data_IF_458870611870
#
_entry.id   IF_458870611870
#
_cell.length_a   1.000
_cell.length_b   1.000
_cell.length_c   1.000
_cell.angle_alpha   90.00
_cell.angle_beta   90.00
_cell.angle_gamma   90.00
#
_symmetry.space_group_name_H-M   'P 1'
#
loop_
_entity.id
_entity.type
_entity.pdbx_description
1 polymer ?
#
# COMPACT_ATOMS: atom_id res chain seq x y z
N UNK A 1 6.92 -55.84 -3.96
CA UNK A 1 7.52 -55.60 -2.37
C UNK A 1 6.85 -54.72 -1.92
N UNK A 2 5.61 -54.81 -1.14
CA UNK A 2 4.72 -54.02 -0.24
C UNK A 2 5.74 -53.76 0.45
N UNK A 3 5.56 -51.89 1.33
CA UNK A 3 4.93 -51.78 2.93
C UNK A 3 4.65 -50.21 2.92
N UNK A 4 3.41 -50.12 2.64
CA UNK A 4 2.92 -48.85 3.29
C UNK A 4 3.10 -48.78 4.70
N UNK A 5 2.85 -47.48 5.47
CA UNK A 5 2.84 -46.74 6.81
C UNK A 5 3.22 -45.31 6.96
N UNK A 6 3.16 -44.57 7.77
CA UNK A 6 1.55 -43.86 7.68
C UNK A 6 2.03 -42.73 8.35
N UNK A 7 1.20 -41.59 8.15
CA UNK A 7 1.13 -40.12 8.93
C UNK A 7 1.46 -39.98 10.22
N UNK A 8 1.87 -39.22 10.72
CA UNK A 8 2.13 -38.38 11.98
C UNK A 8 2.40 -36.66 12.10
N UNK A 9 1.16 -35.85 11.80
CA UNK A 9 1.41 -34.48 12.32
C UNK A 9 2.10 -33.93 13.73
N UNK A 10 3.12 -33.87 13.49
CA UNK A 10 3.94 -32.78 14.41
C UNK A 10 3.69 -31.75 15.11
N UNK A 11 2.40 -31.63 16.14
CA UNK A 11 2.12 -30.79 17.07
C UNK A 11 3.35 -30.35 18.28
N UNK A 12 4.13 -29.27 17.96
CA UNK A 12 5.00 -29.28 18.91
C UNK A 12 4.74 -28.10 20.10
N UNK A 13 4.13 -29.01 21.21
CA UNK A 13 4.02 -28.24 22.13
C UNK A 13 5.36 -27.60 22.59
N UNK A 14 5.78 -26.99 23.22
CA UNK A 14 6.85 -26.84 24.13
C UNK A 14 6.78 -26.51 25.57
N UNK A 15 7.03 -26.19 27.20
CA UNK A 15 6.17 -26.53 28.29
C UNK A 15 6.86 -24.94 28.62
N UNK A 16 5.97 -24.44 29.03
CA UNK A 16 6.10 -23.48 30.53
C UNK A 16 8.04 -23.48 31.19
N UNK A 17 8.18 -22.31 31.43
CA UNK A 17 9.27 -21.74 32.27
C UNK A 17 9.01 -21.14 32.89
N UNK A 18 8.24 -20.92 34.38
CA UNK A 18 7.83 -20.20 35.06
C UNK A 18 8.98 -19.32 35.63
N UNK A 19 8.93 -18.24 35.36
CA UNK A 19 10.06 -16.73 35.83
C UNK A 19 8.54 -16.18 36.68
N UNK A 20 8.54 -16.03 38.25
CA UNK A 20 7.80 -15.57 38.98
C UNK A 20 8.56 -13.46 38.52
N UNK A 21 8.06 -13.18 37.69
CA UNK A 21 7.43 -11.67 37.62
C UNK A 21 6.12 -11.79 37.73
N UNK A 22 6.01 -11.28 38.85
CA UNK A 22 4.55 -10.61 38.84
C UNK A 22 4.00 -9.33 38.14
N UNK A 23 4.09 -9.93 36.62
CA UNK A 23 3.53 -9.47 35.55
C UNK A 23 1.54 -8.64 36.07
N UNK A 24 1.54 -8.02 36.54
CA UNK A 24 0.18 -7.30 36.68
C UNK A 24 -0.04 -7.34 35.51
N UNK A 25 -1.08 -7.93 35.03
CA UNK A 25 -1.62 -8.48 33.83
C UNK A 25 -2.34 -7.35 33.77
N UNK A 26 -1.80 -5.68 33.63
CA UNK A 26 -3.05 -4.55 33.32
C UNK A 26 -4.05 -5.55 32.09
N UNK A 27 -5.18 -4.86 32.52
CA UNK A 27 -6.54 -5.30 31.63
C UNK A 27 -6.15 -5.55 30.19
N UNK A 28 -6.05 -6.48 29.76
CA UNK A 28 -5.91 -6.99 28.19
C UNK A 28 -6.09 -5.94 27.35
N UNK A 29 -5.35 -5.15 25.87
CA UNK A 29 -5.38 -3.96 25.68
C UNK A 29 -6.90 -3.76 25.61
N UNK A 30 -7.35 -2.44 25.84
CA UNK A 30 -8.93 -2.54 25.57
C UNK A 30 -9.03 -2.60 23.71
N UNK A 31 -10.50 -3.15 23.66
CA UNK A 31 -10.38 -3.39 22.60
C UNK A 31 -10.06 -2.23 21.48
N UNK A 32 -10.07 -1.70 20.44
CA UNK A 32 -9.49 -0.85 19.83
C UNK A 32 -10.80 -0.54 19.65
N UNK A 33 -11.46 1.26 19.51
CA UNK A 33 -12.76 1.50 19.24
C UNK A 33 -12.54 1.55 17.98
N UNK A 34 -13.20 1.01 16.89
CA UNK A 34 -13.09 1.30 15.33
C UNK A 34 -14.40 2.24 15.10
N UNK A 35 -15.11 2.78 15.86
CA UNK A 35 -16.47 3.73 15.63
C UNK A 35 -16.19 4.82 14.52
N UNK A 36 -15.00 5.44 14.48
CA UNK A 36 -14.50 6.38 13.65
C UNK A 36 -12.90 6.19 13.02
N UNK A 37 -12.86 4.81 12.26
CA UNK A 37 -11.51 4.45 11.69
C UNK A 37 -11.74 5.27 10.46
N UNK A 38 -10.39 5.55 10.33
CA UNK A 38 -9.83 6.34 9.69
C UNK A 38 -8.37 5.90 8.77
N UNK A 39 -8.33 5.64 7.33
CA UNK A 39 -6.85 4.88 6.77
C UNK A 39 -6.05 6.39 6.27
N UNK A 40 -4.62 6.32 6.67
CA UNK A 40 -3.96 6.80 6.36
C UNK A 40 -3.05 5.94 5.59
N UNK A 41 -2.82 5.65 4.58
CA UNK A 41 -1.78 5.14 3.40
C UNK A 41 -1.98 5.63 2.00
N UNK A 42 -1.28 4.82 1.50
CA UNK A 42 -1.14 4.35 -0.23
C UNK A 42 -1.70 3.72 -0.77
N UNK A 43 -1.88 3.51 -2.21
CA UNK A 43 -2.51 2.53 -3.39
C UNK A 43 -2.63 1.05 -2.76
N UNK A 44 -2.32 0.20 -1.85
CA UNK A 44 -3.00 -0.63 -1.01
C UNK A 44 -4.05 -0.51 -0.39
N UNK A 45 -3.95 0.37 0.16
CA UNK A 45 -4.88 0.35 0.80
C UNK A 45 -6.07 1.66 0.39
N UNK A 46 -5.76 2.44 -0.61
CA UNK A 46 -6.61 2.79 -1.58
C UNK A 46 -7.74 1.62 -2.01
N UNK A 47 -7.58 0.34 -2.43
CA UNK A 47 -7.44 -0.44 -3.33
C UNK A 47 -7.46 -0.21 -4.88
N UNK A 48 -6.05 0.37 -5.09
CA UNK A 48 -5.92 0.39 -6.92
C UNK A 48 -5.77 -0.89 -7.34
N UNK A 49 -6.80 -1.25 -8.25
CA UNK A 49 -5.82 -2.42 -8.92
C UNK A 49 -6.43 -1.79 -10.70
N UNK A 50 -5.53 -2.90 -11.32
CA UNK A 50 -5.30 -2.41 -13.18
C UNK A 50 -5.12 -1.19 -13.28
N UNK A 51 -4.05 -0.08 -12.02
CA UNK A 51 -3.53 1.22 -12.31
C UNK A 51 -4.38 2.26 -12.28
N UNK A 52 -5.69 1.87 -11.37
CA UNK A 52 -6.54 2.85 -11.65
C UNK A 52 -7.03 2.64 -10.09
N UNK A 53 -7.55 4.32 -10.03
CA UNK A 53 -8.74 4.22 -8.68
C UNK A 53 -10.04 3.76 -9.44
N UNK A 54 -11.10 2.38 -8.76
CA UNK A 54 -12.21 2.31 -9.30
C UNK A 54 -13.45 1.89 -8.31
N UNK A 55 -14.51 2.31 -8.53
CA UNK A 55 -15.70 2.31 -7.44
C UNK A 55 -15.55 0.66 -7.06
N UNK A 56 -15.54 -0.35 -8.53
CA UNK A 56 -16.13 -1.30 -8.05
C UNK A 56 -14.76 -2.59 -7.47
N UNK A 57 -13.63 -1.72 -7.48
CA UNK A 57 -12.27 -2.15 -6.85
C UNK A 57 -11.86 -1.43 -5.79
N UNK A 58 -11.84 -0.30 -5.36
CA UNK A 58 -11.72 0.58 -4.19
C UNK A 58 -12.65 -0.52 -2.85
N UNK A 59 -13.46 -0.98 -3.05
CA UNK A 59 -14.54 -1.71 -2.35
C UNK A 59 -13.88 -2.80 -1.70
N UNK A 60 -12.64 -3.57 -2.73
CA UNK A 60 -11.84 -4.79 -2.38
C UNK A 60 -10.38 -4.46 -1.68
N UNK A 61 -10.50 -3.22 -1.41
CA UNK A 61 -9.33 -2.79 -0.68
C UNK A 61 -8.85 -3.67 0.89
N UNK A 62 -7.77 -3.85 1.45
CA UNK A 62 -8.13 -4.83 2.76
C UNK A 62 -8.28 -3.64 4.03
N UNK A 63 -8.43 -2.92 3.84
CA UNK A 63 -9.11 -1.62 4.59
C UNK A 63 -10.73 -1.59 4.87
N UNK A 64 -11.03 -1.95 3.33
CA UNK A 64 -12.58 -2.14 3.76
C UNK A 64 -12.89 -3.34 3.78
N UNK A 65 -11.94 -4.45 3.81
CA UNK A 65 -12.22 -6.18 3.97
C UNK A 65 -12.21 -5.81 5.91
N UNK A 66 -11.37 -5.25 6.48
CA UNK A 66 -10.93 -5.03 7.70
C UNK A 66 -12.79 -4.09 8.44
N UNK A 67 -13.02 -3.12 7.69
CA UNK A 67 -13.86 -2.15 8.43
C UNK A 67 -15.24 -3.52 7.83
N UNK A 68 -15.47 -4.05 7.00
CA UNK A 68 -16.92 -4.83 7.17
C UNK A 68 -16.37 -6.35 7.57
N UNK A 69 -15.56 -6.46 8.11
CA UNK A 69 -15.25 -7.79 9.28
C UNK A 69 -15.80 -6.91 10.19
N UNK A 70 -14.98 -6.12 11.02
CA UNK A 70 -15.34 -5.54 12.06
C UNK A 70 -16.81 -4.64 12.37
N UNK A 71 -17.32 -5.04 11.41
CA UNK A 71 -19.41 -4.40 11.05
C UNK A 71 -19.05 -2.83 11.53
N UNK A 72 -17.57 -1.89 10.95
CA UNK A 72 -18.13 -0.13 10.95
C UNK A 72 -17.65 0.61 9.87
N UNK A 73 -18.36 1.59 9.54
CA UNK A 73 -18.40 2.22 8.57
C UNK A 73 -16.62 2.61 8.02
N UNK A 74 -17.03 2.32 6.56
CA UNK A 74 -15.32 2.98 5.87
C UNK A 74 -16.07 3.77 4.66
N UNK A 75 -15.78 4.99 4.69
CA UNK A 75 -16.26 6.12 3.90
C UNK A 75 -15.32 6.24 2.74
N UNK A 76 -15.08 5.81 1.70
CA UNK A 76 -14.10 5.49 0.36
C UNK A 76 -14.34 6.69 -0.82
N UNK A 77 -13.15 7.32 -1.15
CA UNK A 77 -13.12 8.44 -2.19
C UNK A 77 -13.65 7.44 -3.91
N UNK A 78 -15.00 7.41 -3.74
CA UNK A 78 -14.96 6.13 -5.02
C UNK A 78 -15.39 6.94 -6.43
N UNK A 79 -14.59 6.70 -6.81
CA UNK A 79 -14.03 7.11 -8.60
C UNK A 79 -15.12 5.99 -9.32
N UNK A 80 -16.26 6.83 -10.30
CA UNK A 80 -16.94 5.95 -11.54
C UNK A 80 -15.68 5.60 -12.01
N UNK A 81 -16.51 4.53 -13.37
CA UNK A 81 -15.97 4.23 -14.52
C UNK A 81 -15.56 5.49 -15.46
N UNK A 82 -14.88 5.39 -16.29
CA UNK A 82 -13.31 4.50 -16.30
C UNK A 82 -12.62 4.32 -15.40
N UNK A 83 -12.35 4.93 -14.40
CA UNK A 83 -11.58 5.24 -13.59
C UNK A 83 -10.60 6.14 -13.44
N UNK A 84 -9.46 6.17 -12.27
CA UNK A 84 -8.33 7.53 -12.51
C UNK A 84 -6.89 6.51 -11.87
N UNK A 85 -6.58 6.58 -12.84
CA UNK A 85 -6.77 6.62 -14.39
C UNK A 85 -7.54 6.03 -15.29
N UNK A 86 -7.72 6.10 -16.67
CA UNK A 86 -8.60 4.69 -16.98
C UNK A 86 -7.89 3.53 -16.49
N UNK A 87 -8.71 2.47 -16.11
CA UNK A 87 -8.67 1.19 -15.62
C UNK A 87 -7.62 0.47 -16.77
N UNK A 88 -6.82 -0.55 -16.23
CA UNK A 88 -5.87 -1.21 -17.83
C UNK A 88 -7.50 -2.36 -17.54
N UNK A 89 -7.29 -2.47 -19.24
CA UNK A 89 -7.80 -3.65 -19.54
C UNK A 89 -6.76 -5.06 -20.63
N UNK A 90 -7.51 -6.17 -20.31
CA UNK A 90 -7.06 -7.06 -21.43
C UNK A 90 -7.97 -7.07 -22.60
N UNK A 91 -7.10 -6.85 -23.62
CA UNK A 91 -8.03 -6.64 -24.96
C UNK A 91 -8.14 -7.86 -25.64
N UNK A 92 -6.64 -8.63 -25.85
CA UNK A 92 -6.24 -9.91 -26.46
C UNK A 92 -5.18 -10.38 -25.62
N UNK A 93 -5.27 -11.64 -25.67
CA UNK A 93 -4.60 -12.72 -25.15
C UNK A 93 -3.48 -13.47 -26.42
N UNK A 94 -3.80 -13.69 -27.96
CA UNK A 94 -3.48 -14.16 -29.03
C UNK A 94 -3.79 -12.99 -30.51
N UNK A 95 -2.24 -12.94 -31.17
CA UNK A 95 -0.55 -13.50 -31.00
C UNK A 95 -0.05 -13.35 -29.88
N UNK A 96 -0.62 -11.59 -29.41
CA UNK A 96 -0.16 -11.49 -28.59
C UNK A 96 -0.88 -10.69 -26.89
N UNK A 97 -0.17 -10.57 -26.12
CA UNK A 97 -0.99 -9.35 -24.68
C UNK A 97 -1.17 -8.51 -25.36
N UNK A 98 -2.71 -7.78 -24.92
CA UNK A 98 -2.59 -6.34 -25.28
C UNK A 98 -3.41 -6.09 -23.94
N UNK A 99 -2.94 -5.35 -23.17
CA UNK A 99 -3.51 -4.49 -21.81
C UNK A 99 -3.44 -2.80 -22.44
N UNK A 100 -4.75 -2.59 -22.50
CA UNK A 100 -4.95 -0.99 -22.99
C UNK A 100 -5.97 -0.38 -21.76
N UNK A 101 -5.70 1.10 -21.35
CA UNK A 101 -6.82 1.83 -20.59
C UNK A 101 -8.78 1.39 -21.40
N UNK A 102 -8.88 1.58 -20.57
CA UNK A 102 -10.87 1.58 -20.83
C UNK A 102 -11.04 2.91 -21.59
N UNK A 103 -11.79 3.19 -22.54
CA UNK A 103 -12.25 4.11 -23.25
C UNK A 103 -13.22 4.90 -22.26
N UNK A 104 -13.14 6.33 -22.13
CA UNK A 104 -14.02 6.83 -21.45
C UNK A 104 -13.21 8.39 -20.59
N UNK A 105 -14.47 9.16 -20.18
CA UNK A 105 -13.91 10.82 -19.37
C UNK A 105 -14.46 10.40 -17.85
N UNK A 106 -13.57 11.17 -16.70
CA UNK A 106 -13.85 11.18 -15.56
C UNK A 106 -15.49 12.21 -15.94
N UNK A 107 -16.52 12.30 -14.86
CA UNK A 107 -16.61 13.26 -14.37
C UNK A 107 -16.56 14.25 -13.94
N UNK A 108 -16.91 15.62 -13.63
CA UNK A 108 -16.26 16.76 -13.09
C UNK A 108 -17.15 17.47 -11.83
N UNK A 109 -17.17 16.89 -11.15
CA UNK A 109 -16.44 16.15 -9.99
C UNK A 109 -15.37 14.35 -10.45
N UNK A 110 -13.88 14.34 -9.97
CA UNK A 110 -14.31 12.45 -10.35
C UNK A 110 -14.23 11.36 -9.49
N UNK A 111 -15.79 12.47 -8.73
CA UNK A 111 -16.20 10.95 -7.72
C UNK A 111 -17.16 10.73 -7.62
N UNK A 112 -18.07 9.98 -7.63
CA UNK A 112 -19.51 9.27 -7.41
C UNK A 112 -20.37 10.37 -6.29
N UNK A 113 -19.60 10.38 -5.47
CA UNK A 113 -20.28 11.14 -4.40
C UNK A 113 -19.11 12.03 -3.44
N UNK A 114 -19.22 13.15 -4.30
CA UNK A 114 -18.27 14.55 -3.89
C UNK A 114 -18.38 14.69 -3.40
N UNK A 115 -19.32 15.55 -2.20
CA UNK A 115 -20.13 15.99 -1.24
C UNK A 115 -19.45 15.19 0.34
N UNK A 116 -19.42 13.92 -0.02
CA UNK A 116 -18.93 13.07 1.36
C UNK A 116 -17.73 13.17 1.98
N UNK A 117 -17.58 13.22 2.77
CA UNK A 117 -15.74 13.46 3.05
C UNK A 117 -15.49 11.43 3.38
N UNK A 118 -14.26 11.28 2.54
CA UNK A 118 -14.33 10.02 3.01
C UNK A 118 -13.24 9.85 4.24
N UNK A 119 -13.31 9.08 5.12
CA UNK A 119 -12.45 7.99 5.76
C UNK A 119 -11.80 7.39 5.50
N UNK A 120 -11.05 6.73 4.52
CA UNK A 120 -10.24 5.93 3.53
C UNK A 120 -9.58 7.05 2.68
N UNK A 121 -8.21 8.13 3.32
CA UNK A 121 -7.70 8.77 2.84
C UNK A 121 -6.28 8.73 2.01
N UNK A 122 -6.52 7.20 1.71
CA UNK A 122 -5.14 6.65 1.02
C UNK A 122 -4.85 7.21 -0.53
N UNK A 123 -3.79 7.73 -0.87
CA UNK A 123 -3.13 8.03 -1.72
C UNK A 123 -2.16 7.40 -2.85
N UNK A 124 -2.89 7.08 -3.88
CA UNK A 124 -1.63 5.89 -4.47
C UNK A 124 -0.46 6.62 -4.84
N UNK A 125 0.98 5.78 -4.59
CA UNK A 125 2.10 6.38 -5.11
C UNK A 125 2.95 7.30 -4.27
N UNK A 126 2.26 7.80 -2.78
CA UNK A 126 2.65 8.54 -1.91
C UNK A 126 3.93 8.10 -1.61
N UNK A 127 4.77 8.96 -0.44
CA UNK A 127 5.91 8.56 0.34
C UNK A 127 5.06 8.99 1.40
N UNK A 128 6.16 8.60 2.77
CA UNK A 128 6.05 8.83 4.07
C UNK A 128 6.21 10.64 4.21
N UNK A 129 6.88 11.57 3.23
CA UNK A 129 7.22 12.60 3.20
C UNK A 129 5.79 12.70 2.80
N UNK A 130 5.51 12.77 1.67
CA UNK A 130 4.46 13.52 0.14
C UNK A 130 2.82 13.28 1.65
N UNK A 131 3.28 12.44 2.96
CA UNK A 131 1.58 12.57 3.45
C UNK A 131 1.66 13.76 4.54
N UNK A 132 2.94 14.09 4.05
CA UNK A 132 2.82 15.95 5.08
C UNK A 132 2.25 16.80 4.30
N UNK A 133 1.99 16.88 3.08
CA UNK A 133 1.69 17.82 2.00
C UNK A 133 0.31 17.91 1.88
N UNK A 134 -0.31 19.02 1.43
CA UNK A 134 -1.69 19.31 0.66
C UNK A 134 -1.28 19.37 -0.92
N UNK A 135 -1.91 18.52 -1.59
CA UNK A 135 -2.01 18.32 -3.25
C UNK A 135 -1.53 19.55 -3.91
N UNK A 136 -1.66 20.92 -3.43
CA UNK A 136 -1.04 21.89 -4.24
C UNK A 136 0.91 21.92 -3.83
N UNK A 137 1.22 21.33 -2.76
CA UNK A 137 2.49 21.28 -2.57
C UNK A 137 3.13 19.83 -3.03
N UNK A 138 2.51 19.21 -3.61
CA UNK A 138 3.22 17.95 -4.28
C UNK A 138 4.52 18.21 -5.57
N UNK A 139 5.79 17.82 -5.56
CA UNK A 139 6.12 18.24 -6.62
C UNK A 139 5.62 18.27 -8.11
N UNK A 140 5.93 18.65 -9.45
CA UNK A 140 4.69 18.95 -9.90
C UNK A 140 5.29 17.65 -10.75
N UNK A 141 6.34 17.10 -10.44
CA UNK A 141 7.03 15.65 -11.13
C UNK A 141 6.26 14.43 -10.69
N UNK A 142 5.49 15.01 -9.46
CA UNK A 142 4.75 13.75 -9.29
C UNK A 142 3.36 13.22 -10.13
N UNK A 143 3.14 13.78 -10.84
CA UNK A 143 2.26 13.34 -12.32
C UNK A 143 0.69 12.75 -11.58
N UNK A 144 0.63 11.49 -11.86
CA UNK A 144 -0.90 10.96 -11.70
C UNK A 144 -0.75 11.23 -9.96
N UNK A 145 0.17 11.18 -9.25
CA UNK A 145 -0.48 11.34 -7.96
C UNK A 145 -1.13 12.55 -6.70
N UNK A 146 -0.61 13.68 -7.92
CA UNK A 146 -1.31 14.99 -7.77
C UNK A 146 -3.05 14.84 -7.84
N UNK A 147 -2.91 14.17 -8.97
CA UNK A 147 -4.46 13.69 -9.41
C UNK A 147 -5.10 13.11 -8.28
N UNK A 148 -4.80 11.97 -7.99
CA UNK A 148 -5.33 11.02 -7.06
C UNK A 148 -5.39 12.03 -5.60
N UNK A 149 -4.39 12.39 -5.52
CA UNK A 149 -4.43 13.76 -3.99
C UNK A 149 -5.39 14.23 -4.23
N UNK A 150 -5.59 15.11 -5.08
CA UNK A 150 -6.85 15.96 -5.55
C UNK A 150 -8.27 15.09 -5.23
N UNK A 151 -8.24 13.71 -6.00
CA UNK A 151 -9.33 13.23 -5.79
C UNK A 151 -9.85 12.88 -4.34
N UNK A 152 -8.78 12.46 -3.78
CA UNK A 152 -8.74 11.85 -2.47
C UNK A 152 -9.56 12.78 -1.08
N UNK A 153 -8.12 13.90 -1.29
CA UNK A 153 -8.06 14.92 -0.16
C UNK A 153 -8.89 16.22 -1.10
N UNK A 154 -9.77 16.37 -1.73
CA UNK A 154 -10.13 17.45 -2.48
C UNK A 154 -11.39 17.99 -2.50
N UNK A 155 -11.97 17.25 -2.00
CA UNK A 155 -13.76 16.57 -1.72
C UNK A 155 -14.34 16.97 -0.05
N UNK A 156 -14.93 17.01 0.11
CA UNK A 156 -15.80 18.49 0.09
C UNK A 156 -14.85 19.23 -0.43
N UNK A 157 -13.30 19.67 0.41
CA UNK A 157 -12.95 20.69 0.54
C UNK A 157 -12.78 21.80 1.97
N UNK A 158 -11.82 22.23 2.35
CA UNK A 158 -10.51 22.53 1.38
C UNK A 158 -9.58 21.28 1.74
N UNK A 159 -8.61 21.20 0.44
CA UNK A 159 -7.65 20.26 0.67
C UNK A 159 -6.80 20.85 1.62
N UNK A 160 -6.53 19.44 2.49
CA UNK A 160 -4.76 19.58 3.75
C UNK A 160 -4.27 18.25 3.36
N UNK A 161 -3.38 18.33 4.08
CA UNK A 161 -2.33 17.27 3.56
C UNK A 161 -3.24 16.08 4.07
N UNK A 162 -2.61 14.12 4.15
CA UNK A 162 -3.18 13.31 4.33
C UNK A 162 -3.34 13.32 6.09
N UNK A 163 -2.37 13.26 6.67
CA UNK A 163 -1.95 13.61 8.12
C UNK A 163 -2.88 14.70 8.66
N UNK A 164 -3.04 16.07 8.06
CA UNK A 164 -4.21 16.85 8.80
C UNK A 164 -5.53 17.00 8.51
N UNK A 165 -5.47 16.32 7.07
CA UNK A 165 -7.55 15.92 7.19
C UNK A 165 -7.87 14.43 7.92
N UNK A 166 -6.93 13.45 8.45
CA UNK A 166 -7.03 12.55 9.16
C UNK A 166 -7.38 13.08 10.63
N UNK A 167 -6.37 13.78 10.97
CA UNK A 167 -6.53 14.82 12.59
C UNK A 167 -8.00 15.50 12.42
N UNK A 168 -8.35 16.06 11.41
CA UNK A 168 -9.84 16.70 11.48
C UNK A 168 -11.20 16.04 11.69
N UNK A 169 -10.53 14.55 11.09
CA UNK A 169 -11.53 13.69 11.20
C UNK A 169 -11.67 12.98 12.57
N UNK A 170 -11.24 13.66 13.68
CA UNK A 170 -11.26 13.68 14.77
C UNK A 170 -10.91 11.98 15.56
N UNK A 171 -10.47 11.11 14.68
CA UNK A 171 -10.11 9.60 14.88
C UNK A 171 -10.43 8.75 15.92
N UNK A 172 -11.23 7.74 16.25
CA UNK A 172 -10.97 7.09 17.46
C UNK A 172 -9.77 5.86 17.38
N UNK A 173 -9.92 4.93 16.14
CA UNK A 173 -8.42 3.86 15.51
C UNK A 173 -8.04 4.80 14.13
N UNK A 174 -6.78 4.51 13.90
CA UNK A 174 -6.21 5.73 12.65
C UNK A 174 -4.83 3.56 12.31
N UNK A 175 -5.18 3.80 10.78
CA UNK A 175 -4.65 2.25 10.26
C UNK A 175 -3.67 3.45 9.04
N UNK A 176 -2.21 2.93 9.52
CA UNK A 176 -0.79 3.66 9.09
C UNK A 176 -0.75 2.64 8.31
N UNK A 177 -0.37 2.80 7.07
CA UNK A 177 0.08 1.97 6.11
C UNK A 177 0.66 2.79 4.89
N UNK A 178 2.06 3.53 5.33
CA UNK A 178 3.05 4.01 4.24
C UNK A 178 4.49 3.76 4.34
N UNK A 179 5.12 4.00 3.60
CA UNK A 179 6.72 3.67 3.54
C UNK A 179 7.00 2.63 2.56
N UNK A 180 6.58 2.16 1.63
CA UNK A 180 6.77 1.30 0.63
C UNK A 180 7.14 1.58 -0.07
N UNK A 181 6.95 2.93 -0.80
CA UNK A 181 6.92 3.80 -1.84
C UNK A 181 8.27 4.44 -1.84
N UNK A 182 8.87 4.62 -0.92
CA UNK A 182 10.03 5.54 -0.52
C UNK A 182 11.48 4.93 -1.05
N UNK A 183 10.97 3.15 -1.03
CA UNK A 183 11.74 2.24 -1.97
C UNK A 183 11.31 1.21 -3.14
N UNK A 184 9.83 1.12 -3.25
CA UNK A 184 9.15 0.60 -4.31
C UNK A 184 9.37 1.68 -5.29
N UNK A 185 9.25 2.95 -5.54
CA UNK A 185 8.85 4.10 -6.45
C UNK A 185 10.40 3.65 -7.22
N UNK A 186 11.46 4.12 -6.65
CA UNK A 186 12.92 4.22 -7.29
C UNK A 186 13.35 2.59 -7.97
N UNK A 187 13.38 1.71 -6.77
CA UNK A 187 13.64 0.62 -7.36
C UNK A 187 12.60 0.06 -8.57
N UNK A 188 11.59 0.33 -8.90
CA UNK A 188 11.11 -0.19 -10.45
C UNK A 188 11.37 0.73 -11.06
N UNK A 189 11.53 1.80 -10.62
CA UNK A 189 12.33 2.83 -12.08
C UNK A 189 13.21 2.52 -12.73
N UNK A 190 14.71 1.75 -11.58
CA UNK A 190 15.81 2.11 -11.80
C UNK A 190 16.36 3.49 -11.44
N UNK A 191 16.08 4.27 -10.88
CA UNK A 191 16.96 4.96 -11.02
C UNK A 191 16.77 5.57 -8.93
N UNK A 192 17.93 4.48 -8.78
CA UNK A 192 18.32 5.15 -6.98
C UNK A 192 18.53 6.06 -6.48
N UNK A 193 18.57 6.84 -6.94
CA UNK A 193 19.10 8.56 -6.30
C UNK A 193 18.03 9.17 -6.18
N UNK A 194 16.22 8.52 -6.55
CA UNK A 194 15.36 9.19 -5.94
C UNK A 194 15.03 7.86 -3.94
N UNK A 195 15.73 7.13 -4.09
CA UNK A 195 15.44 6.52 -2.71
C UNK A 195 15.33 6.93 -1.49
N UNK A 196 14.63 7.24 -0.84
CA UNK A 196 14.55 7.99 0.61
C UNK A 196 15.78 7.64 1.42
N UNK A 197 16.16 8.15 1.89
CA UNK A 197 17.84 7.81 2.66
C UNK A 197 17.24 8.13 4.12
N UNK A 198 17.82 6.81 4.99
CA UNK A 198 17.08 6.33 5.45
C UNK A 198 16.92 7.73 6.89
N UNK A 199 18.05 7.80 7.62
CA UNK A 199 17.85 8.98 7.97
C UNK A 199 16.52 10.14 7.91
N UNK A 200 16.52 10.15 5.97
CA UNK A 200 15.47 11.17 6.21
C UNK A 200 13.94 10.54 6.62
N UNK A 201 13.82 8.87 6.16
CA UNK A 201 13.00 8.13 6.10
C UNK A 201 12.69 8.23 7.76
N UNK A 202 13.48 8.10 8.76
CA UNK A 202 13.54 8.15 9.65
C UNK A 202 12.43 8.96 10.63
N UNK A 203 13.17 10.61 9.84
CA UNK A 203 12.73 11.46 10.51
C UNK A 203 11.16 12.10 10.03
N UNK A 204 10.59 11.25 8.54
CA UNK A 204 9.83 12.14 7.95
C UNK A 204 9.09 11.19 8.92
N UNK A 205 9.13 9.59 9.03
CA UNK A 205 8.45 8.81 9.96
C UNK A 205 7.99 9.32 11.04
N UNK A 206 8.92 9.64 11.98
CA UNK A 206 8.65 10.17 13.59
C UNK A 206 8.53 11.37 13.37
N UNK A 207 8.05 11.96 12.57
CA UNK A 207 7.44 13.34 12.41
C UNK A 207 5.22 12.78 12.01
N UNK A 208 5.17 11.64 11.09
CA UNK A 208 3.96 11.64 10.69
C UNK A 208 3.48 10.85 12.08
N UNK A 209 4.00 9.78 13.07
CA UNK A 209 3.81 9.09 13.96
C UNK A 209 3.53 9.78 15.17
N UNK A 210 4.09 10.89 15.66
CA UNK A 210 4.15 12.09 16.20
C UNK A 210 3.08 12.88 16.04
N UNK A 211 2.52 13.38 14.85
CA UNK A 211 1.27 14.11 14.54
C UNK A 211 0.20 13.68 14.81
N UNK A 212 0.12 11.94 14.47
CA UNK A 212 -0.89 11.31 14.27
C UNK A 212 -1.00 11.20 15.70
N UNK A 213 -0.10 10.62 16.50
CA UNK A 213 -0.38 10.72 17.94
C UNK A 213 -0.88 11.66 19.19
N UNK A 214 -1.11 12.91 18.48
CA UNK A 214 -1.86 14.14 19.04
C UNK A 214 -3.22 13.73 19.54
N UNK A 215 -3.87 12.85 18.32
CA UNK A 215 -5.50 12.46 18.15
C UNK A 215 -5.46 11.51 19.21
N UNK A 216 -4.77 11.39 19.95
CA UNK A 216 -4.78 10.37 21.29
C UNK A 216 -5.85 9.08 20.75
N UNK A 217 -6.07 8.61 19.35
CA UNK A 217 -6.43 7.44 18.86
C UNK A 217 -5.37 6.43 18.95
N UNK A 218 -6.39 5.46 18.94
CA UNK A 218 -5.45 4.14 18.71
C UNK A 218 -4.59 3.93 17.38
N UNK A 219 -3.59 3.80 17.35
CA UNK A 219 -2.15 3.84 15.73
C UNK A 219 -2.23 2.71 15.40
N UNK A 220 -3.16 1.57 14.38
CA UNK A 220 -2.37 0.55 13.98
C UNK A 220 -1.44 0.41 13.06
N UNK A 221 -0.50 0.30 13.04
CA UNK A 221 1.09 0.84 12.19
C UNK A 221 1.25 -0.38 11.05
N UNK A 222 1.40 -0.59 9.70
CA UNK A 222 1.55 -1.64 9.24
C UNK A 222 3.32 -1.38 8.97
N UNK A 223 3.32 -3.17 8.81
CA UNK A 223 5.23 -2.77 8.50
C UNK A 223 5.01 -2.83 6.97
N UNK A 224 6.43 -2.05 6.49
CA UNK A 224 6.44 -2.09 4.89
C UNK A 224 6.60 -3.95 4.36
N UNK A 225 6.16 -4.15 3.52
CA UNK A 225 6.75 -5.60 2.79
C UNK A 225 8.10 -5.34 2.04
N UNK A 226 8.95 -6.50 1.55
CA UNK A 226 9.70 -6.55 1.03
C UNK A 226 9.41 -6.26 -0.43
N UNK A 227 9.82 -5.20 -0.51
CA UNK A 227 9.52 -4.23 -2.27
C UNK A 227 10.57 -5.13 -3.24
N UNK A 228 11.09 -5.84 -3.26
CA UNK A 228 12.13 -6.89 -4.08
C UNK A 228 11.70 -8.16 -4.33
N UNK A 229 10.62 -8.59 -3.36
CA UNK A 229 9.88 -9.98 -4.19
C UNK A 229 8.46 -9.93 -4.67
N UNK A 230 8.33 -8.76 -5.22
CA UNK A 230 7.34 -8.59 -5.96
C UNK A 230 7.54 -8.98 -7.22
N UNK A 231 6.45 -9.12 -8.51
CA UNK A 231 7.03 -9.82 -9.91
C UNK A 231 6.91 -8.56 -10.58
N UNK A 232 7.83 -7.37 -10.01
CA UNK A 232 8.59 -6.48 -10.77
C UNK A 232 9.74 -7.13 -11.47
N UNK A 233 10.14 -8.00 -10.36
CA UNK A 233 12.08 -7.89 -10.82
C UNK A 233 12.08 -9.94 -10.90
N UNK A 234 12.91 -9.94 -11.42
CA UNK A 234 13.43 -11.72 -11.62
C UNK A 234 15.12 -11.81 -11.00
N UNK A 235 15.40 -12.40 -10.72
CA UNK A 235 16.71 -12.92 -10.86
C UNK A 235 17.84 -13.46 -12.10
N UNK A 236 18.77 -13.04 -11.75
CA UNK A 236 19.83 -13.68 -12.87
C UNK A 236 19.60 -14.87 -13.64
N UNK A 237 19.81 -16.03 -12.14
CA UNK A 237 18.86 -17.30 -12.85
C UNK A 237 17.92 -17.43 -12.78
N UNK A 238 16.68 -16.84 -13.16
CA UNK A 238 15.45 -16.87 -13.21
C UNK A 238 15.32 -15.87 -15.07
N UNK A 239 16.18 -15.96 -15.03
CA UNK A 239 16.18 -15.05 -16.62
C UNK A 239 16.88 -16.09 -17.30
N UNK A 240 17.87 -16.75 -16.78
CA UNK A 240 18.97 -17.77 -17.44
C UNK A 240 18.46 -18.63 -17.76
N UNK A 241 17.23 -19.59 -16.66
CA UNK A 241 16.57 -20.54 -17.23
C UNK A 241 15.55 -20.12 -17.99
N UNK A 242 15.08 -19.16 -17.85
CA UNK A 242 14.16 -19.00 -18.80
C UNK A 242 15.03 -18.89 -20.61
N UNK A 243 15.95 -18.30 -20.66
CA UNK A 243 16.67 -18.19 -21.77
C UNK A 243 17.11 -19.78 -22.53
N UNK A 244 16.92 -20.44 -21.28
CA UNK A 244 17.83 -21.93 -22.10
C UNK A 244 19.50 -21.81 -21.98
N UNK A 245 19.79 -20.72 -20.96
CA UNK A 245 21.18 -20.46 -20.91
C UNK A 245 22.06 -20.53 -19.91
N UNK A 246 23.31 -20.99 -20.10
CA UNK A 246 23.56 -20.97 -18.46
C UNK A 246 24.31 -19.90 -17.92
N UNK A 247 23.63 -20.04 -16.30
CA UNK A 247 24.38 -18.45 -15.42
C UNK A 247 25.56 -17.96 -15.81
N UNK A 248 26.67 -18.60 -16.15
CA UNK A 248 28.04 -18.74 -16.24
C UNK A 248 28.41 -17.76 -17.11
N UNK A 249 27.59 -17.74 -18.33
CA UNK A 249 27.33 -16.83 -19.39
C UNK A 249 26.07 -15.89 -19.17
N UNK A 250 25.37 -16.16 -19.06
CA UNK A 250 24.38 -14.73 -18.21
C UNK A 250 25.00 -13.30 -17.58
N UNK A 251 25.56 -13.81 -16.59
CA UNK A 251 26.33 -12.35 -16.11
C UNK A 251 27.58 -11.90 -16.07
N UNK A 252 28.47 -12.73 -16.91
CA UNK A 252 29.29 -11.52 -17.64
C UNK A 252 29.04 -10.86 -18.82
N UNK A 253 28.09 -11.24 -19.79
CA UNK A 253 27.53 -10.55 -20.91
C UNK A 253 26.46 -9.88 -20.75
N UNK A 254 25.32 -9.72 -19.23
CA UNK A 254 24.89 -8.36 -18.76
C UNK A 254 25.61 -7.71 -18.18
N UNK A 255 26.54 -8.01 -17.58
CA UNK A 255 27.69 -7.11 -16.65
C UNK A 255 26.67 -6.66 -14.84
N UNK A 256 25.90 -8.33 -14.92
CA UNK A 256 25.33 -8.52 -13.97
C UNK A 256 25.73 -9.40 -13.07
N UNK A 257 25.67 -9.79 -11.47
CA UNK A 257 26.35 -10.43 -10.10
C UNK A 257 24.50 -11.26 -10.24
N UNK A 258 25.10 -12.34 -9.75
CA UNK A 258 24.14 -13.26 -9.26
C UNK A 258 22.69 -12.58 -7.70
N UNK A 259 23.43 -11.86 -7.24
CA UNK A 259 22.49 -10.84 -6.19
C UNK A 259 21.72 -10.04 -6.82
N UNK A 260 22.12 -9.47 -8.09
CA UNK A 260 21.25 -8.66 -8.78
C UNK A 260 19.76 -8.84 -8.70
N UNK A 261 19.38 -7.48 -8.92
CA UNK A 261 17.30 -7.84 -9.36
C UNK A 261 17.22 -7.14 -10.85
N UNK A 262 16.60 -7.48 -11.44
CA UNK A 262 16.42 -7.49 -13.21
C UNK A 262 15.02 -6.93 -13.03
N UNK A 263 14.67 -5.91 -14.04
CA UNK A 263 13.48 -5.32 -14.91
C UNK A 263 13.14 -6.24 -15.43
#
# INVERSE_FOLDING_TARGET
MKLTKHSSLFLGLLLSGCLSGSYVFGAGPAKADLSRLVIVGDSLSAGVQNYALLDSQQVNGFPSLVAKQAGVPLTLPLVPFPGAPNVLQLKALKPRVIIEPAVGTLPNPPRTNPTVQPTNLAIPGITIGDALLAPNQFPPTKGNVIGWAQIVLGYPGPAQSQVNQALALNPTTMFLALGNNDALVPAISGFLPLLTPLDVFSSQFSTVISRLATSRATLLVANIPDVTQIPYFTSPRTLAQQAGVPLSKVLPTLGIQEGDLLR
#
